data_IF_289958420250
#
_entry.id   IF_289958420250
#
_cell.length_a   1.000
_cell.length_b   1.000
_cell.length_c   1.000
_cell.angle_alpha   90.00
_cell.angle_beta   90.00
_cell.angle_gamma   90.00
#
_symmetry.space_group_name_H-M   'P 1'
#
loop_
_entity.id
_entity.type
_entity.pdbx_description
1 polymer ?
#
# COMPACT_ATOMS: atom_id res chain seq x y z
N UNK A 1 -13.58 -24.58 30.93
CA UNK A 1 -11.84 -24.68 31.90
C UNK A 1 -11.09 -25.85 31.50
N UNK A 2 -11.29 -26.58 30.54
CA UNK A 2 -10.92 -27.59 30.09
C UNK A 2 -9.86 -27.87 28.24
N UNK A 3 -10.39 -26.24 27.56
CA UNK A 3 -9.82 -26.69 26.43
C UNK A 3 -8.42 -25.66 26.37
N UNK A 4 -8.05 -24.91 27.02
CA UNK A 4 -7.02 -23.94 27.41
C UNK A 4 -5.72 -24.52 27.77
N UNK A 5 -6.10 -25.80 28.64
CA UNK A 5 -4.95 -26.58 29.07
C UNK A 5 -4.10 -27.20 28.67
N UNK A 6 -4.51 -27.54 27.19
CA UNK A 6 -4.21 -28.59 26.37
C UNK A 6 -3.41 -28.45 25.11
N UNK A 7 -3.81 -26.65 24.90
CA UNK A 7 -2.66 -25.98 23.79
C UNK A 7 -1.30 -25.41 24.45
N UNK A 8 -1.55 -25.20 25.73
CA UNK A 8 -0.83 -24.63 26.78
C UNK A 8 0.34 -25.50 26.52
N UNK A 9 0.09 -27.03 26.77
CA UNK A 9 0.95 -28.12 27.46
C UNK A 9 2.00 -28.19 26.01
N UNK A 10 1.25 -28.27 24.73
CA UNK A 10 2.08 -28.76 23.21
C UNK A 10 3.56 -27.71 22.99
N UNK A 11 3.11 -26.47 23.66
CA UNK A 11 3.79 -25.33 22.99
C UNK A 11 5.12 -25.08 24.34
N UNK A 12 5.29 -25.43 25.63
CA UNK A 12 5.96 -25.28 26.46
C UNK A 12 7.50 -24.73 26.40
N UNK A 13 7.91 -24.43 25.39
CA UNK A 13 9.11 -24.13 25.00
C UNK A 13 9.15 -22.88 24.15
N UNK A 14 7.91 -22.45 23.62
CA UNK A 14 7.46 -21.14 22.73
C UNK A 14 6.60 -20.24 23.13
N UNK A 15 5.98 -20.74 24.19
CA UNK A 15 4.89 -19.67 25.07
C UNK A 15 5.94 -18.75 26.14
N UNK A 16 7.01 -19.13 26.53
CA UNK A 16 7.92 -18.01 27.02
C UNK A 16 8.25 -17.27 26.10
N UNK A 17 8.56 -17.49 24.76
CA UNK A 17 9.25 -17.24 23.79
C UNK A 17 8.26 -15.93 23.12
N UNK A 18 6.60 -15.89 23.49
CA UNK A 18 5.38 -15.37 23.06
C UNK A 18 5.35 -14.41 24.14
N UNK A 19 5.61 -14.75 25.51
CA UNK A 19 5.41 -13.85 26.71
C UNK A 19 6.79 -12.73 26.60
N UNK A 20 7.63 -12.84 26.20
CA UNK A 20 8.53 -11.86 26.19
C UNK A 20 8.52 -11.07 24.46
N UNK A 21 7.80 -11.63 23.80
CA UNK A 21 7.48 -10.57 22.70
C UNK A 21 6.66 -9.71 22.58
N UNK A 22 5.58 -9.61 23.53
CA UNK A 22 4.87 -9.06 23.83
C UNK A 22 4.79 -7.90 24.97
N UNK A 23 5.51 -6.69 24.89
CA UNK A 23 5.94 -5.68 26.32
C UNK A 23 4.32 -5.59 26.84
N UNK A 24 4.61 -6.01 28.40
CA UNK A 24 3.24 -5.60 29.42
C UNK A 24 2.52 -4.29 28.74
N UNK A 25 3.00 -3.45 28.63
CA UNK A 25 2.67 -2.10 27.69
C UNK A 25 1.63 -1.88 26.51
N UNK A 26 1.57 -2.69 26.08
CA UNK A 26 0.80 -2.97 24.70
C UNK A 26 0.07 -4.13 25.08
N UNK A 27 -1.31 -4.00 25.10
CA UNK A 27 -2.48 -4.65 25.12
C UNK A 27 -3.27 -4.89 23.91
N UNK A 28 -2.37 -6.07 23.10
CA UNK A 28 -2.90 -6.42 21.45
C UNK A 28 -4.29 -6.27 21.45
N UNK A 29 -4.91 -6.26 22.53
CA UNK A 29 -6.70 -5.99 22.36
C UNK A 29 -6.85 -4.42 23.13
N UNK A 30 -6.29 -3.51 23.12
CA UNK A 30 -6.89 -2.02 22.89
C UNK A 30 -6.40 -1.49 21.55
N UNK A 31 -6.71 -1.76 20.68
CA UNK A 31 -6.90 -1.09 19.52
C UNK A 31 -7.79 0.28 19.49
N UNK A 32 -7.22 1.09 19.48
CA UNK A 32 -8.41 2.29 18.73
C UNK A 32 -9.27 1.79 18.27
N UNK A 33 -10.09 1.69 18.70
CA UNK A 33 -11.79 1.50 18.02
C UNK A 33 -11.86 2.68 17.44
N UNK A 34 -11.78 2.43 16.43
CA UNK A 34 -11.91 3.82 15.34
C UNK A 34 -13.55 3.74 15.58
N UNK A 35 -14.62 4.92 15.91
CA UNK A 35 -15.57 5.07 15.78
C UNK A 35 -15.90 5.38 14.45
N UNK A 36 -16.77 5.86 14.44
CA UNK A 36 -17.59 6.99 12.81
C UNK A 36 -16.48 7.47 12.33
N UNK A 37 -16.46 7.54 11.02
CA UNK A 37 -15.66 8.21 10.44
C UNK A 37 -16.25 9.12 9.25
N UNK A 38 -15.91 9.95 8.85
CA UNK A 38 -16.46 11.01 8.09
C UNK A 38 -15.13 11.79 7.17
N UNK A 39 -15.21 11.18 5.94
CA UNK A 39 -13.80 12.43 5.58
C UNK A 39 -12.32 11.85 6.20
N UNK A 40 -12.03 12.84 6.66
CA UNK A 40 -10.30 13.02 7.28
C UNK A 40 -10.74 12.82 8.84
N UNK A 41 -12.09 12.75 9.13
CA UNK A 41 -12.07 13.42 10.80
C UNK A 41 -12.67 11.38 10.67
N UNK A 42 -12.45 11.39 12.41
CA UNK A 42 -12.80 9.99 12.70
C UNK A 42 -12.95 10.26 14.48
N UNK A 43 -13.64 8.98 15.20
CA UNK A 43 -14.12 9.83 16.66
C UNK A 43 -13.32 8.58 17.52
N UNK A 44 -12.36 8.70 18.54
CA UNK A 44 -11.58 7.84 19.73
C UNK A 44 -12.30 8.35 20.80
N UNK A 45 -12.68 7.17 21.47
CA UNK A 45 -13.26 7.50 22.84
C UNK A 45 -14.10 8.69 23.34
N UNK A 46 -14.83 8.92 22.01
CA UNK A 46 -15.93 10.26 21.89
C UNK A 46 -15.39 11.43 21.64
N UNK A 47 -14.16 11.29 21.15
CA UNK A 47 -13.34 12.78 20.60
C UNK A 47 -13.12 12.75 19.08
N UNK A 48 -13.41 13.74 18.49
CA UNK A 48 -13.26 14.32 16.88
C UNK A 48 -12.22 14.36 16.69
N UNK A 49 -11.28 13.71 16.16
CA UNK A 49 -10.25 14.16 15.58
C UNK A 49 -9.70 13.60 13.92
N UNK A 50 -9.00 14.83 13.74
CA UNK A 50 -8.57 14.72 12.24
C UNK A 50 -7.21 13.86 12.08
N UNK A 51 -7.10 12.79 11.02
CA UNK A 51 -6.39 12.06 10.63
C UNK A 51 -4.98 12.03 10.11
N UNK A 52 -4.21 12.15 10.06
CA UNK A 52 -3.20 12.65 9.63
C UNK A 52 -2.18 11.55 8.70
N UNK A 53 -2.79 10.40 8.98
CA UNK A 53 -1.75 8.52 8.84
C UNK A 53 -2.47 7.72 7.51
N UNK A 54 -3.77 8.15 7.41
CA UNK A 54 -5.00 7.65 6.30
C UNK A 54 -4.16 7.19 4.88
N UNK A 55 -4.19 5.67 4.35
CA UNK A 55 -3.75 5.78 3.34
C UNK A 55 -5.58 6.09 2.45
N UNK A 56 -6.28 6.43 2.59
CA UNK A 56 -7.52 6.66 1.52
C UNK A 56 -7.08 8.26 0.97
N UNK A 57 -6.24 8.31 0.24
CA UNK A 57 -5.09 10.37 -0.10
C UNK A 57 -6.57 11.04 -0.82
N UNK A 58 -7.02 10.48 -1.55
CA UNK A 58 -8.64 11.03 -2.52
C UNK A 58 -9.75 10.96 -1.41
N UNK A 59 -10.23 10.72 -0.38
CA UNK A 59 -11.13 10.45 0.35
C UNK A 59 -12.19 9.71 -0.49
N UNK A 60 -12.06 8.75 -1.26
CA UNK A 60 -12.94 8.29 -2.16
C UNK A 60 -13.93 7.06 -1.56
N UNK A 61 -13.01 6.77 0.14
CA UNK A 61 -14.31 5.95 0.69
C UNK A 61 -15.39 6.06 0.82
N UNK A 62 -15.50 8.24 1.13
CA UNK A 62 -16.60 8.49 1.81
C UNK A 62 -17.91 9.29 0.77
N UNK A 63 -16.82 9.24 -0.03
CA UNK A 63 -17.42 10.17 -1.31
C UNK A 63 -19.00 9.51 -1.95
N UNK A 64 -20.31 10.54 -1.70
CA UNK A 64 -21.09 9.93 -2.37
C UNK A 64 -21.62 9.38 -3.27
N UNK A 65 -20.51 9.61 -4.41
CA UNK A 65 -21.34 8.58 -6.04
C UNK A 65 -20.63 6.60 -5.20
N UNK A 66 -19.37 7.05 -4.60
CA UNK A 66 -18.83 5.58 -4.34
C UNK A 66 -19.99 4.87 -3.00
N UNK A 67 -20.53 5.40 -2.32
CA UNK A 67 -21.64 5.03 -1.58
C UNK A 67 -22.68 4.97 -2.35
N UNK A 68 -23.30 5.39 -3.12
CA UNK A 68 -24.60 5.05 -4.26
C UNK A 68 -24.12 3.66 -5.09
N UNK A 69 -23.15 3.68 -5.76
CA UNK A 69 -22.49 2.25 -6.29
C UNK A 69 -22.49 1.57 -5.32
N UNK A 70 -22.24 1.48 -4.16
CA UNK A 70 -22.13 0.23 -3.11
C UNK A 70 -23.77 -0.40 -2.64
N UNK A 71 -24.82 0.37 -2.22
CA UNK A 71 -25.60 0.78 -2.04
C UNK A 71 -26.57 0.16 -3.21
N UNK A 72 -26.44 0.30 -4.69
CA UNK A 72 -27.05 -0.44 -6.12
C UNK A 72 -26.87 -1.87 -6.02
N UNK A 73 -25.44 -2.04 -5.42
CA UNK A 73 -24.78 -3.06 -5.37
C UNK A 73 -25.11 -4.35 -4.58
N UNK A 74 -25.72 -3.74 -3.24
CA UNK A 74 -25.90 -4.38 -2.20
C UNK A 74 -27.42 -4.75 -2.69
N UNK A 75 -28.17 -4.12 -3.48
CA UNK A 75 -29.22 -4.55 -3.63
C UNK A 75 -29.46 -5.67 -4.72
N UNK A 76 -28.46 -5.52 -5.78
CA UNK A 76 -28.75 -6.46 -7.05
C UNK A 76 -27.45 -7.69 -6.49
N UNK A 77 -26.95 -7.74 -5.63
CA UNK A 77 -25.91 -8.96 -5.23
C UNK A 77 -25.56 -9.76 -3.70
N UNK A 78 -26.17 -8.78 -3.23
CA UNK A 78 -26.27 -8.98 -1.43
C UNK A 78 -24.92 -8.46 -1.28
N UNK A 79 -24.04 -9.34 -0.30
CA UNK A 79 -22.82 -8.76 0.59
C UNK A 79 -21.62 -9.72 0.01
N UNK A 80 -21.73 -10.50 -0.41
CA UNK A 80 -20.99 -11.21 -0.97
C UNK A 80 -21.03 -11.76 -2.14
N UNK A 81 -19.71 -12.81 -2.60
CA UNK A 81 -19.44 -13.28 -3.93
C UNK A 81 -20.03 -14.99 -4.21
N UNK A 82 -19.93 -15.17 -2.70
CA UNK A 82 -20.56 -16.64 -2.85
C UNK A 82 -19.55 -17.34 -3.23
N UNK A 83 -18.56 -17.35 -3.68
CA UNK A 83 -17.30 -18.25 -4.26
C UNK A 83 -16.46 -17.68 -4.73
N UNK A 84 -15.85 -18.62 -5.62
CA UNK A 84 -14.37 -18.33 -6.17
C UNK A 84 -14.60 -17.74 -7.67
N UNK A 85 -13.75 -16.97 -8.23
CA UNK A 85 -13.89 -16.57 -9.33
C UNK A 85 -13.77 -18.00 -10.22
N UNK A 86 -13.18 -19.15 -10.21
CA UNK A 86 -13.94 -20.49 -11.25
C UNK A 86 -15.01 -21.12 -10.75
N UNK A 87 -15.58 -20.63 -10.19
CA UNK A 87 -17.17 -20.99 -9.74
C UNK A 87 -18.09 -20.39 -9.85
N UNK A 88 -18.65 -20.04 -8.63
CA UNK A 88 -19.96 -18.81 -8.98
C UNK A 88 -19.40 -17.26 -8.58
N UNK A 89 -18.66 -17.07 -8.24
CA UNK A 89 -17.86 -16.02 -7.47
C UNK A 89 -17.82 -14.56 -8.42
N UNK A 90 -17.54 -14.66 -9.65
CA UNK A 90 -16.86 -13.62 -10.56
C UNK A 90 -18.40 -13.10 -11.34
N UNK A 91 -18.36 -11.69 -10.89
CA UNK A 91 -19.99 -11.15 -11.11
C UNK A 91 -19.67 -10.46 -12.25
N UNK A 92 -20.52 -10.00 -13.08
CA UNK A 92 -20.72 -8.67 -14.26
C UNK A 92 -19.63 -7.64 -13.58
N UNK A 93 -19.62 -7.09 -12.11
CA UNK A 93 -19.14 -6.23 -11.60
C UNK A 93 -17.10 -5.97 -11.60
N UNK A 94 -17.25 -7.65 -11.62
CA UNK A 94 -15.68 -8.03 -11.78
C UNK A 94 -15.14 -8.14 -12.65
N UNK A 95 -16.22 -8.21 -13.75
CA UNK A 95 -15.27 -8.01 -15.56
C UNK A 95 -15.15 -6.37 -15.11
N UNK A 96 -16.15 -5.58 -15.49
CA UNK A 96 -16.21 -4.33 -15.30
C UNK A 96 -15.27 -4.07 -14.84
N UNK A 97 -14.64 -4.07 -13.76
CA UNK A 97 -13.72 -3.44 -12.44
C UNK A 97 -12.32 -4.04 -13.03
N UNK A 98 -12.45 -5.05 -13.64
CA UNK A 98 -10.85 -5.72 -14.81
C UNK A 98 -10.26 -5.17 -15.46
N UNK A 99 -11.23 -4.79 -16.78
CA UNK A 99 -11.96 -3.89 -17.76
C UNK A 99 -11.21 -2.58 -17.30
N UNK A 100 -11.84 -1.82 -16.48
CA UNK A 100 -11.67 -0.53 -16.25
C UNK A 100 -10.13 -0.42 -15.51
N UNK A 101 -9.60 -0.82 -14.41
CA UNK A 101 -8.29 -1.04 -14.12
C UNK A 101 -7.08 -1.33 -15.54
N UNK A 102 -7.15 -2.51 -16.42
CA UNK A 102 -6.43 -2.72 -17.10
C UNK A 102 -6.50 -1.25 -18.10
N UNK A 103 -7.64 -0.62 -18.08
CA UNK A 103 -7.41 0.62 -19.16
C UNK A 103 -6.79 1.89 -18.83
N UNK A 104 -7.33 1.90 -16.98
CA UNK A 104 -6.59 2.80 -16.35
C UNK A 104 -4.75 2.89 -16.32
N UNK A 105 -4.35 1.46 -16.55
CA UNK A 105 -2.92 1.39 -16.63
C UNK A 105 -2.52 1.12 -17.55
N UNK A 106 -3.26 1.39 -18.69
CA UNK A 106 -2.77 1.19 -20.04
C UNK A 106 -2.35 0.04 -20.32
N UNK A 107 -2.72 -1.31 -19.83
CA UNK A 107 -2.65 -2.54 -19.96
C UNK A 107 -3.72 -3.54 -20.50
N UNK A 108 -3.34 -4.35 -21.37
CA UNK A 108 -4.56 -5.36 -22.39
C UNK A 108 -5.43 -6.42 -21.35
N UNK A 109 -5.17 -6.56 -19.98
CA UNK A 109 -6.16 -7.17 -19.32
C UNK A 109 -5.53 -6.96 -18.07
N UNK A 110 -6.33 -7.25 -17.21
CA UNK A 110 -6.09 -7.68 -15.52
C UNK A 110 -6.84 -8.95 -14.61
N UNK A 111 -5.92 -9.07 -13.48
CA UNK A 111 -7.32 -10.16 -12.59
C UNK A 111 -7.51 -8.77 -11.11
N UNK A 112 -8.40 -9.78 -10.88
CA UNK A 112 -8.70 -8.88 -9.47
C UNK A 112 -8.75 -9.65 -8.43
N UNK A 113 -8.43 -9.27 -7.53
CA UNK A 113 -7.79 -10.36 -5.82
C UNK A 113 -8.42 -9.48 -4.84
N UNK A 114 -8.84 -10.37 -3.53
CA UNK A 114 -9.44 -10.02 -2.59
C UNK A 114 -8.69 -9.17 -1.70
N UNK A 115 -7.69 -8.92 -2.01
CA UNK A 115 -6.70 -7.64 -1.33
C UNK A 115 -5.44 -7.51 -2.23
N UNK A 116 -4.63 -6.42 -2.15
CA UNK A 116 -3.47 -5.77 -2.62
C UNK A 116 -2.74 -6.93 -2.42
N UNK A 117 -2.33 -7.35 -1.31
CA UNK A 117 -1.33 -8.31 -0.48
C UNK A 117 -1.57 -9.50 -1.62
N UNK A 118 -2.58 -10.14 -1.74
CA UNK A 118 -2.79 -11.43 -1.93
C UNK A 118 -2.53 -11.22 -4.12
N UNK A 119 -3.19 -10.61 -4.34
CA UNK A 119 -2.71 -9.99 -5.63
C UNK A 119 -0.65 -10.33 -5.93
N UNK A 120 0.19 -9.26 -5.07
CA UNK A 120 1.51 -9.47 -4.71
C UNK A 120 1.78 -11.13 -4.51
N UNK A 121 1.16 -11.57 -4.26
CA UNK A 121 2.12 -13.03 -2.99
C UNK A 121 1.34 -14.38 -4.14
N UNK A 122 0.18 -13.67 -4.74
CA UNK A 122 -0.29 -14.80 -5.95
C UNK A 122 0.46 -15.03 -6.83
N UNK A 123 0.87 -13.74 -7.77
CA UNK A 123 1.35 -13.42 -8.94
C UNK A 123 2.63 -14.07 -9.14
N UNK A 124 3.52 -13.72 -8.04
CA UNK A 124 4.39 -13.94 -7.48
C UNK A 124 5.02 -15.01 -7.61
N UNK A 125 3.98 -16.03 -6.72
CA UNK A 125 3.94 -17.47 -6.50
C UNK A 125 4.01 -18.11 -8.00
N UNK A 126 2.69 -17.64 -8.62
CA UNK A 126 2.51 -18.30 -10.17
C UNK A 126 3.64 -17.73 -10.98
N UNK A 127 4.34 -17.25 -11.01
CA UNK A 127 5.29 -16.67 -11.65
C UNK A 127 6.73 -17.63 -11.61
N UNK A 128 6.92 -17.50 -10.15
CA UNK A 128 8.06 -18.62 -10.07
C UNK A 128 8.07 -20.45 -10.11
N UNK A 129 9.39 -20.49 -10.55
CA UNK A 129 9.90 -21.60 -11.28
C UNK A 129 11.52 -22.35 -10.65
N UNK A 130 11.60 -23.13 -10.84
CA UNK A 130 13.38 -23.77 -10.17
C UNK A 130 14.30 -23.27 -11.12
N UNK A 131 13.46 -22.14 -12.68
CA UNK A 131 14.09 -21.67 -13.58
C UNK A 131 14.47 -19.98 -13.66
N UNK A 132 13.76 -19.71 -12.30
CA UNK A 132 13.84 -18.55 -12.14
C UNK A 132 14.46 -17.76 -11.07
N UNK A 133 15.00 -16.63 -11.51
CA UNK A 133 15.05 -15.45 -9.99
C UNK A 133 14.87 -14.52 -9.65
N UNK A 134 14.21 -13.69 -9.09
CA UNK A 134 14.12 -12.78 -8.57
C UNK A 134 15.16 -11.71 -7.94
N UNK A 135 14.60 -10.57 -8.36
CA UNK A 135 15.76 -9.35 -7.91
C UNK A 135 14.96 -8.21 -7.13
N UNK A 136 15.30 -8.29 -6.13
CA UNK A 136 14.00 -7.44 -4.71
C UNK A 136 14.80 -6.37 -4.24
N UNK A 137 13.97 -5.41 -4.04
CA UNK A 137 14.58 -3.67 -3.53
C UNK A 137 14.42 -4.59 -1.80
N UNK A 138 15.41 -4.35 -0.75
CA UNK A 138 15.38 -4.93 0.53
C UNK A 138 14.22 -3.91 1.34
N UNK A 139 14.03 -2.78 1.01
CA UNK A 139 12.51 -2.36 1.66
C UNK A 139 11.61 -2.75 1.06
N UNK A 140 11.19 -3.77 -0.05
CA UNK A 140 9.99 -4.00 -0.39
C UNK A 140 8.94 -4.45 0.61
N UNK A 141 7.58 -3.95 -0.03
CA UNK A 141 6.66 -4.56 0.95
C UNK A 141 6.56 -5.82 1.55
N UNK A 142 6.15 -6.61 2.48
CA UNK A 142 6.25 -7.68 3.23
C UNK A 142 5.54 -8.93 2.15
N UNK A 143 4.38 -8.23 1.43
CA UNK A 143 3.65 -8.79 0.38
C UNK A 143 4.69 -9.57 -1.01
N UNK A 144 4.75 -8.55 -0.93
CA UNK A 144 6.20 -8.98 -2.45
C UNK A 144 7.40 -9.92 -1.99
N UNK A 145 7.86 -9.60 -0.72
CA UNK A 145 8.71 -10.84 -0.33
C UNK A 145 8.20 -12.39 0.22
N UNK A 146 7.13 -12.00 0.87
CA UNK A 146 6.27 -12.95 0.96
C UNK A 146 5.83 -14.33 -0.34
N UNK A 147 5.54 -13.67 -1.53
CA UNK A 147 5.41 -14.02 -2.41
C UNK A 147 6.19 -14.68 -3.25
N UNK A 148 7.30 -13.66 -2.97
CA UNK A 148 9.16 -14.50 -3.59
C UNK A 148 8.94 -15.54 -2.72
N UNK A 149 9.36 -15.60 -1.42
CA UNK A 149 9.81 -17.18 -0.74
C UNK A 149 9.09 -18.17 -0.84
N UNK A 150 7.56 -17.97 -1.22
CA UNK A 150 6.71 -18.98 -1.25
C UNK A 150 6.51 -19.02 -3.17
N UNK A 151 7.13 -18.54 -3.91
CA UNK A 151 7.78 -19.13 -5.26
C UNK A 151 8.84 -19.98 -5.26
N UNK A 152 8.73 -21.06 -6.21
CA UNK A 152 10.09 -22.21 -5.93
C UNK A 152 11.34 -21.38 -6.93
N UNK A 153 10.92 -20.09 -7.31
CA UNK A 153 12.54 -20.07 -7.40
C UNK A 153 13.52 -19.55 -6.88
N UNK A 154 14.34 -19.07 -6.76
CA UNK A 154 15.56 -18.14 -6.17
C UNK A 154 15.52 -16.82 -6.39
N UNK A 155 15.99 -16.14 -5.13
CA UNK A 155 15.69 -14.57 -5.01
C UNK A 155 17.04 -13.78 -4.23
N UNK A 156 17.42 -12.84 -4.69
CA UNK A 156 18.32 -11.96 -4.45
C UNK A 156 17.98 -10.41 -3.74
N UNK A 157 18.39 -10.26 -2.67
CA UNK A 157 17.96 -8.70 -2.19
C UNK A 157 19.32 -7.83 -2.83
N UNK A 158 18.70 -6.35 -3.36
CA UNK A 158 19.52 -5.82 -3.40
C UNK A 158 19.20 -4.46 -2.22
N UNK A 159 20.52 -3.96 -2.07
CA UNK A 159 20.46 -2.47 -1.25
C UNK A 159 19.33 -1.44 -1.66
N UNK A 160 18.32 -1.03 -1.04
CA UNK A 160 17.60 0.03 -1.19
C UNK A 160 17.83 1.00 -2.49
N UNK A 161 17.61 0.96 -3.56
CA UNK A 161 17.69 2.02 -4.75
C UNK A 161 18.89 2.27 -5.24
N UNK A 162 19.62 0.80 -4.68
CA UNK A 162 20.94 1.23 -5.49
C UNK A 162 20.83 0.29 -6.69
N UNK A 163 20.74 1.02 -8.02
CA UNK A 163 21.19 0.43 -8.80
C UNK A 163 22.10 -0.39 -9.38
N UNK A 164 23.55 -0.01 -9.13
CA UNK A 164 24.85 -0.52 -9.39
C UNK A 164 25.02 -2.20 -8.73
N UNK A 165 24.43 -2.12 -7.19
CA UNK A 165 24.49 -3.13 -6.76
C UNK A 165 23.25 -4.17 -7.66
N UNK A 166 22.03 -3.36 -7.79
CA UNK A 166 20.80 -4.63 -8.82
C UNK A 166 21.84 -4.85 -9.86
N UNK A 167 22.55 -3.83 -11.01
CA UNK A 167 23.11 -4.14 -11.85
C UNK A 167 24.31 -5.72 -11.52
N UNK A 168 25.31 -5.45 -10.53
CA UNK A 168 26.10 -6.53 -10.07
C UNK A 168 25.29 -7.73 -10.23
N UNK A 169 24.38 -7.74 -9.77
CA UNK A 169 23.16 -9.11 -9.38
C UNK A 169 23.15 -9.50 -10.48
N UNK A 170 22.59 -8.45 -11.37
CA UNK A 170 22.11 -9.09 -12.60
C UNK A 170 22.73 -9.50 -13.66
N UNK A 171 24.15 -9.02 -13.92
CA UNK A 171 25.15 -9.46 -14.40
C UNK A 171 25.73 -10.87 -13.99
N UNK A 172 26.33 -10.86 -13.27
CA UNK A 172 27.21 -12.02 -12.49
C UNK A 172 25.77 -13.26 -12.24
N UNK A 173 24.95 -13.56 -11.92
CA UNK A 173 24.00 -14.20 -11.94
C UNK A 173 23.50 -15.30 -13.05
N UNK A 174 23.82 -15.85 -13.57
CA UNK A 174 23.24 -16.22 -14.64
C UNK A 174 22.78 -17.96 -14.77
N UNK A 175 22.20 -18.45 -15.74
CA UNK A 175 21.72 -19.92 -15.59
C UNK A 175 20.48 -19.65 -15.38
N UNK A 176 19.85 -18.92 -15.23
CA UNK A 176 18.20 -18.78 -14.86
C UNK A 176 17.34 -18.12 -16.15
N UNK A 177 16.51 -18.57 -17.14
CA UNK A 177 15.49 -18.75 -17.40
C UNK A 177 14.92 -17.45 -17.59
N UNK A 178 14.25 -17.35 -16.32
CA UNK A 178 13.41 -16.33 -15.93
C UNK A 178 14.10 -15.24 -15.16
N UNK A 179 14.55 -14.09 -15.34
CA UNK A 179 14.96 -12.80 -14.35
C UNK A 179 13.53 -11.87 -14.10
N UNK A 180 13.29 -11.72 -12.68
CA UNK A 180 12.56 -10.66 -12.73
C UNK A 180 12.85 -9.59 -11.19
N UNK A 181 12.63 -7.85 -11.99
CA UNK A 181 13.31 -7.24 -10.65
C UNK A 181 11.81 -6.93 -10.30
N UNK A 182 11.58 -7.19 -8.82
CA UNK A 182 10.46 -6.63 -8.05
C UNK A 182 11.11 -5.81 -6.93
N UNK A 183 9.88 -4.21 -7.00
CA UNK A 183 9.88 -3.38 -6.35
C UNK A 183 8.86 -2.90 -5.92
N UNK A 184 8.31 -2.03 -5.22
CA UNK A 184 7.11 -1.10 -4.60
C UNK A 184 7.33 0.09 -5.99
N UNK A 185 6.28 0.64 -6.37
CA UNK A 185 6.74 2.26 -7.15
C UNK A 185 6.64 3.28 -6.23
N UNK A 186 6.18 3.10 -5.15
CA UNK A 186 6.24 3.89 -3.80
C UNK A 186 6.36 3.30 -2.44
N UNK A 187 7.15 3.97 -1.93
CA UNK A 187 7.95 2.46 -0.81
C UNK A 187 7.16 3.30 0.12
N UNK A 188 6.61 2.01 1.46
CA UNK A 188 4.86 2.60 2.20
C UNK A 188 5.88 3.55 3.62
N UNK A 189 6.65 3.19 3.73
CA UNK A 189 7.49 3.77 4.69
C UNK A 189 7.95 5.32 4.69
N UNK A 190 8.34 5.27 3.46
CA UNK A 190 9.62 6.10 3.53
C UNK A 190 9.20 7.64 2.45
N UNK A 191 8.30 6.80 2.05
CA UNK A 191 7.69 7.47 0.26
C UNK A 191 8.77 8.28 -0.47
N UNK A 192 9.65 6.97 -0.53
CA UNK A 192 10.78 6.96 -1.80
C UNK A 192 10.13 6.49 -2.67
N UNK A 193 10.66 6.82 -4.10
CA UNK A 193 9.87 6.86 -5.56
C UNK A 193 11.47 5.58 -5.96
N UNK A 194 10.75 4.32 -6.57
CA UNK A 194 11.93 3.80 -6.81
C UNK A 194 11.95 4.31 -8.62
N UNK A 195 13.20 4.42 -9.26
CA UNK A 195 13.87 5.37 -10.29
C UNK A 195 13.51 4.08 -11.76
N UNK A 196 12.06 4.33 -12.63
CA UNK A 196 11.94 3.63 -13.14
C UNK A 196 12.43 3.51 -14.41
N UNK A 197 12.96 4.52 -14.94
CA UNK A 197 13.21 4.51 -15.97
C UNK A 197 15.04 3.74 -16.32
N UNK A 198 15.60 3.87 -15.27
CA UNK A 198 16.70 3.26 -14.84
C UNK A 198 16.78 1.60 -14.45
N UNK A 199 15.28 1.23 -14.02
CA UNK A 199 15.44 0.22 -13.75
C UNK A 199 14.95 -0.74 -15.28
N UNK A 200 13.86 -0.05 -15.78
CA UNK A 200 13.60 -0.28 -17.28
C UNK A 200 14.64 -0.85 -18.32
N UNK A 201 15.73 -0.09 -18.17
CA UNK A 201 16.48 0.46 -19.20
C UNK A 201 17.77 -1.04 -18.51
N UNK A 202 18.09 -1.47 -17.41
CA UNK A 202 18.42 -2.68 -16.46
C UNK A 202 17.74 -3.78 -16.94
N UNK A 203 16.40 -3.82 -16.62
CA UNK A 203 15.75 -4.93 -17.34
C UNK A 203 15.79 -5.20 -18.82
N UNK A 204 15.54 -4.02 -19.76
CA UNK A 204 15.77 -4.48 -21.18
C UNK A 204 17.28 -5.10 -21.42
N UNK A 205 18.45 -4.57 -20.49
CA UNK A 205 19.91 -4.78 -20.67
C UNK A 205 19.67 -6.08 -20.19
N UNK A 206 19.31 -6.54 -19.26
CA UNK A 206 19.78 -8.20 -18.48
C UNK A 206 18.71 -9.30 -19.23
N UNK A 207 17.78 -8.80 -20.37
CA UNK A 207 16.43 -9.69 -20.63
C UNK A 207 15.90 -10.19 -18.73
N UNK A 208 15.65 -9.02 -18.54
CA UNK A 208 14.95 -9.26 -16.68
C UNK A 208 13.18 -8.79 -17.53
N UNK A 209 12.05 -10.02 -16.18
CA UNK A 209 10.81 -8.84 -16.39
C UNK A 209 10.62 -7.80 -15.21
N UNK A 210 9.66 -6.59 -15.48
CA UNK A 210 9.51 -6.01 -13.88
C UNK A 210 8.01 -5.83 -13.51
N UNK A 211 8.15 -6.27 -12.32
CA UNK A 211 7.27 -6.57 -11.32
C UNK A 211 7.08 -5.22 -10.19
N UNK A 212 5.96 -4.69 -10.02
CA UNK A 212 6.21 -3.19 -9.45
C UNK A 212 4.29 -2.88 -8.65
N UNK A 213 4.96 -2.97 -7.77
CA UNK A 213 3.59 -2.70 -6.91
C UNK A 213 3.09 -0.91 -6.43
N UNK A 214 2.45 -1.28 -6.95
CA UNK A 214 1.53 0.44 -7.26
C UNK A 214 0.55 0.87 -5.86
N UNK A 215 0.64 0.21 -5.05
CA UNK A 215 -0.29 0.45 -3.83
C UNK A 215 -0.36 1.79 -3.31
N UNK A 216 0.93 2.67 -3.39
CA UNK A 216 0.98 3.76 -3.00
C UNK A 216 1.11 5.24 -4.30
N UNK A 217 1.05 4.14 -5.27
CA UNK A 217 1.32 5.10 -6.55
C UNK A 217 0.10 5.30 -7.47
N UNK A 218 -0.88 4.38 -6.79
CA UNK A 218 -2.49 4.47 -8.53
C UNK A 218 -2.92 5.56 -7.47
N UNK A 219 -3.62 6.40 -8.24
CA UNK A 219 -4.38 7.94 -7.71
C UNK A 219 -3.47 8.83 -7.20
N UNK A 220 -2.27 8.97 -6.83
CA UNK A 220 -1.44 9.61 -5.92
C UNK A 220 -0.22 10.15 -6.73
N UNK A 221 0.54 9.68 -7.75
CA UNK A 221 1.66 9.72 -8.86
C UNK A 221 1.31 10.01 -9.88
N UNK A 222 2.12 10.92 -11.05
CA UNK A 222 1.60 11.11 -12.04
C UNK A 222 0.63 11.73 -11.93
N UNK A 223 0.11 12.94 -13.13
CA UNK A 223 -0.32 13.91 -13.68
C UNK A 223 -2.03 13.43 -13.32
N UNK A 224 -2.70 12.45 -13.76
CA UNK A 224 -4.13 12.03 -13.05
C UNK A 224 -3.95 10.90 -12.52
N UNK A 225 -2.67 10.53 -11.60
CA UNK A 225 -2.71 9.83 -10.54
C UNK A 225 -2.79 8.34 -11.27
N UNK A 226 -2.40 8.35 -12.77
CA UNK A 226 -1.96 7.26 -13.10
C UNK A 226 -1.01 6.12 -12.71
N UNK A 227 0.18 6.23 -11.77
CA UNK A 227 1.05 6.15 -11.43
C UNK A 227 2.30 6.33 -11.84
N UNK A 228 3.25 4.88 -11.33
CA UNK A 228 4.95 5.61 -11.63
C UNK A 228 5.08 6.13 -13.04
N UNK A 229 5.00 4.85 -14.19
CA UNK A 229 4.30 5.27 -15.36
C UNK A 229 4.02 6.49 -15.63
N UNK A 230 3.29 6.75 -15.56
CA UNK A 230 2.59 8.24 -15.73
C UNK A 230 3.35 9.50 -15.15
N UNK A 231 3.93 9.17 -13.81
CA UNK A 231 4.85 10.04 -13.45
C UNK A 231 6.23 10.10 -14.11
N UNK A 232 6.73 9.27 -14.60
CA UNK A 232 7.96 9.45 -15.40
C UNK A 232 7.63 9.49 -16.98
N UNK A 233 6.30 9.57 -17.34
CA UNK A 233 6.12 9.47 -18.69
C UNK A 233 6.34 8.12 -19.72
N UNK A 234 6.09 7.37 -19.11
CA UNK A 234 6.99 5.65 -19.83
C UNK A 234 5.67 4.57 -19.88
N UNK A 235 4.75 5.17 -20.23
CA UNK A 235 3.92 4.17 -20.16
C UNK A 235 3.94 2.98 -21.11
N UNK A 236 3.39 1.96 -20.85
CA UNK A 236 3.54 0.43 -20.90
C UNK A 236 5.40 -0.18 -21.21
N UNK A 237 5.97 0.36 -19.78
CA UNK A 237 7.44 -0.09 -19.89
C UNK A 237 7.47 -0.82 -18.62
N UNK A 238 6.95 -1.35 -17.73
CA UNK A 238 6.95 -2.16 -17.23
C UNK A 238 5.66 -3.18 -17.45
N UNK A 239 6.61 -4.74 -17.16
CA UNK A 239 5.97 -6.24 -17.56
C UNK A 239 4.32 -5.95 -16.85
N UNK A 240 4.36 -6.24 -15.75
CA UNK A 240 3.31 -6.16 -14.57
C UNK A 240 3.51 -5.19 -13.43
N UNK A 241 2.25 -4.94 -13.45
CA UNK A 241 1.88 -4.08 -12.36
C UNK A 241 0.86 -4.66 -11.14
N UNK A 242 0.78 -4.48 -10.19
CA UNK A 242 0.11 -5.03 -8.80
C UNK A 242 -0.44 -3.57 -8.59
N UNK A 243 -1.44 -3.76 -7.73
CA UNK A 243 -1.86 -2.88 -6.93
C UNK A 243 -3.00 -3.04 -5.74
N UNK A 244 -3.35 -1.81 -5.42
CA UNK A 244 -5.02 -2.00 -4.35
C UNK A 244 -5.94 -1.67 -4.36
N UNK A 245 -7.10 -1.55 -4.41
CA UNK A 245 -8.31 -0.72 -4.17
C UNK A 245 -8.36 0.00 -2.91
N UNK A 246 -7.76 -0.33 -1.99
CA UNK A 246 -7.97 -0.36 -0.60
C UNK A 246 -7.22 0.98 0.39
N UNK A 247 -6.83 1.92 -0.55
CA UNK A 247 -5.83 3.06 -0.08
C UNK A 247 -6.78 4.57 -1.30
N UNK A 248 -5.79 4.62 -1.82
CA UNK A 248 -6.67 5.91 -3.17
C UNK A 248 -8.06 5.76 -3.83
N UNK A 249 -8.24 5.13 -4.12
CA UNK A 249 -9.33 4.07 -4.05
C UNK A 249 -10.68 3.90 -3.44
N UNK A 250 -10.28 3.76 -2.13
CA UNK A 250 -10.92 3.94 -1.11
C UNK A 250 -11.66 2.66 -0.91
N UNK A 251 -11.77 1.98 -1.14
CA UNK A 251 -12.75 0.22 -1.46
C UNK A 251 -11.53 -0.57 -0.82
N UNK A 252 -11.67 -2.28 -1.01
CA UNK A 252 -10.49 -3.21 -0.58
C UNK A 252 -10.95 -3.86 -1.76
N UNK A 253 -9.90 -4.63 -2.25
CA UNK A 253 -9.12 -5.66 -3.10
C UNK A 253 -7.95 -5.23 -3.37
N UNK A 254 -7.43 -5.57 -4.69
CA UNK A 254 -6.45 -5.62 -5.36
C UNK A 254 -6.47 -5.82 -7.04
N UNK A 255 -5.33 -5.70 -7.68
CA UNK A 255 -5.33 -6.47 -9.07
C UNK A 255 -3.72 -6.35 -9.53
N UNK A 256 -3.94 -7.07 -10.57
CA UNK A 256 -2.42 -7.43 -11.54
C UNK A 256 -2.32 -6.80 -12.68
N UNK A 257 -2.19 -6.38 -13.57
CA UNK A 257 -2.67 -5.81 -15.02
C UNK A 257 -1.34 -6.06 -15.96
N UNK A 258 -1.55 -6.70 -17.03
CA UNK A 258 -0.41 -6.95 -17.80
C UNK A 258 -0.82 -7.40 -19.63
N UNK A 259 0.14 -7.66 -19.84
CA UNK A 259 -0.52 -8.53 -21.34
C UNK A 259 -1.25 -9.48 -21.22
N UNK A 260 -2.27 -9.60 -22.04
CA UNK A 260 -2.94 -10.19 -21.80
C UNK A 260 -2.81 -12.11 -22.19
N UNK A 261 -1.67 -12.56 -22.45
CA UNK A 261 -0.76 -13.94 -22.35
C UNK A 261 -0.39 -13.78 -21.09
N UNK A 262 -0.14 -12.75 -20.34
CA UNK A 262 0.82 -13.23 -18.49
C UNK A 262 -0.21 -13.36 -17.99
N UNK A 263 -1.40 -12.46 -18.26
CA UNK A 263 -3.00 -12.40 -16.78
C UNK A 263 -3.72 -13.95 -17.98
N UNK A 264 -3.57 -14.56 -19.07
CA UNK A 264 -3.97 -15.90 -19.12
C UNK A 264 -3.41 -17.03 -18.55
N UNK A 265 -2.02 -16.81 -18.27
CA UNK A 265 -1.18 -17.33 -17.28
C UNK A 265 -1.74 -17.52 -16.03
N UNK A 266 -1.97 -16.32 -15.82
CA UNK A 266 -1.81 -16.23 -14.16
C UNK A 266 -3.17 -16.70 -14.11
N UNK A 267 -4.24 -16.58 -14.26
CA UNK A 267 -5.55 -17.02 -14.40
C UNK A 267 -5.44 -18.45 -14.20
N UNK A 268 -4.62 -19.05 -14.79
CA UNK A 268 -4.18 -20.77 -14.92
C UNK A 268 -3.54 -21.50 -13.63
N UNK A 269 -3.02 -20.08 -13.32
CA UNK A 269 -1.84 -20.75 -12.35
C UNK A 269 -1.74 -20.11 -10.72
N UNK A 270 -2.22 -19.25 -10.51
CA UNK A 270 -2.13 -18.61 -9.28
C UNK A 270 -3.40 -19.11 -8.61
N UNK A 271 -3.24 -20.06 -7.23
CA UNK A 271 -3.60 -20.62 -6.71
C UNK A 271 -4.44 -19.77 -5.66
N UNK A 272 -3.71 -18.55 -5.67
CA UNK A 272 -4.07 -17.26 -4.41
C UNK A 272 -5.64 -17.19 -4.90
N UNK A 273 -5.57 -16.93 -6.55
CA UNK A 273 -6.74 -16.13 -6.90
C UNK A 273 -7.97 -17.40 -7.60
N UNK A 274 -7.42 -18.69 -8.04
CA UNK A 274 -8.95 -19.99 -8.36
C UNK A 274 -9.69 -20.21 -7.30
N UNK A 275 -8.84 -20.10 -5.84
CA UNK A 275 -9.22 -21.12 -4.79
C UNK A 275 -9.54 -20.41 -3.28
N UNK A 276 -8.80 -18.62 -3.54
CA UNK A 276 -10.08 -17.66 -2.76
C UNK A 276 -11.44 -17.28 -2.93
N UNK A 277 -12.05 -17.02 -1.97
CA UNK A 277 -13.18 -16.55 -2.39
C UNK A 277 -13.11 -15.07 -3.22
N UNK A 278 -13.44 -14.67 -4.41
CA UNK A 278 -13.84 -13.55 -5.03
C UNK A 278 -14.15 -12.26 -4.20
N UNK A 279 -13.75 -11.03 -4.54
CA UNK A 279 -13.86 -10.03 -3.75
C UNK A 279 -15.01 -9.66 -4.03
N UNK A 280 -15.60 -9.03 -2.55
CA UNK A 280 -17.10 -8.53 -2.75
C UNK A 280 -17.90 -7.61 -3.93
N UNK A 281 -19.13 -8.26 -4.22
CA UNK A 281 -19.60 -7.03 -5.60
C UNK A 281 -19.40 -5.28 -4.94
N UNK A 282 -19.99 -5.50 -3.95
CA UNK A 282 -19.65 -4.34 -3.21
C UNK A 282 -18.59 -3.53 -2.93
N UNK A 283 -17.08 -4.02 -3.08
CA UNK A 283 -16.03 -3.58 -3.28
C UNK A 283 -15.64 -3.40 -4.64
N UNK A 284 -16.27 -4.20 -5.38
CA UNK A 284 -16.06 -4.21 -7.18
C UNK A 284 -16.49 -2.82 -7.59
N UNK A 285 -18.00 -2.56 -6.82
CA UNK A 285 -18.65 -1.10 -6.95
C UNK A 285 -17.97 -0.12 -6.90
N UNK A 286 -17.66 -0.17 -5.37
CA UNK A 286 -16.69 1.31 -4.53
C UNK A 286 -15.44 1.56 -5.39
N UNK A 287 -14.55 0.39 -6.07
CA UNK A 287 -13.59 0.65 -7.12
C UNK A 287 -13.88 1.15 -8.38
N UNK A 288 -14.71 0.89 -8.82
CA UNK A 288 -15.05 1.26 -10.36
C UNK A 288 -15.48 2.28 -10.16
N UNK A 289 -16.55 3.15 -8.95
CA UNK A 289 -16.78 3.94 -9.23
C UNK A 289 -15.74 5.33 -8.59
N UNK A 290 -14.76 4.85 -8.01
CA UNK A 290 -13.83 5.29 -7.39
C UNK A 290 -12.94 5.67 -8.84
N UNK A 291 -12.40 4.81 -9.47
CA UNK A 291 -11.81 5.52 -11.02
C UNK A 291 -12.60 6.03 -11.81
N UNK A 292 -13.98 5.91 -12.10
CA UNK A 292 -14.94 6.83 -12.72
C UNK A 292 -14.66 7.77 -12.36
N UNK A 293 -14.67 8.27 -10.56
CA UNK A 293 -14.54 9.89 -10.20
C UNK A 293 -13.32 10.73 -10.49
N UNK A 294 -12.07 9.54 -10.37
CA UNK A 294 -10.82 10.16 -10.72
C UNK A 294 -10.47 10.44 -11.96
N UNK A 295 -11.19 9.28 -12.91
CA UNK A 295 -11.24 10.16 -14.59
C UNK A 295 -11.88 11.32 -14.75
N UNK A 296 -12.66 11.26 -13.94
CA UNK A 296 -13.89 12.73 -14.83
C UNK A 296 -13.38 13.49 -13.74
N UNK A 297 -12.46 13.66 -12.47
CA UNK A 297 -11.91 14.59 -11.73
C UNK A 297 -10.81 14.66 -11.43
N UNK A 298 -9.75 14.98 -12.33
CA UNK A 298 -8.21 14.53 -11.76
C UNK A 298 -7.91 15.35 -10.81
N UNK A 299 -8.39 16.88 -10.34
CA UNK A 299 -8.15 17.90 -9.54
C UNK A 299 -7.80 17.28 -8.11
N UNK A 300 -8.79 16.02 -8.13
CA UNK A 300 -8.81 15.41 -6.64
C UNK A 300 -6.98 14.56 -6.04
N UNK A 301 -6.67 14.73 -7.21
CA UNK A 301 -5.03 14.49 -7.80
C UNK A 301 -4.16 15.31 -6.93
N UNK A 302 -4.61 16.52 -7.79
CA UNK A 302 -3.80 17.84 -7.46
C UNK A 302 -3.92 18.47 -6.19
N UNK A 303 -4.96 18.56 -5.81
CA UNK A 303 -5.66 19.32 -4.23
C UNK A 303 -5.06 18.53 -3.40
N UNK A 304 -4.81 16.77 -3.57
CA UNK A 304 -4.20 15.75 -2.34
C UNK A 304 -2.71 16.56 -2.32
N UNK A 305 -2.36 16.75 -3.48
CA UNK A 305 -0.27 17.11 -3.70
C UNK A 305 -0.18 18.66 -2.91
N UNK A 306 -1.15 19.58 -3.29
CA UNK A 306 -1.05 20.88 -3.13
C UNK A 306 -0.90 20.75 -1.57
N UNK A 307 -1.90 19.81 -0.53
CA UNK A 307 -1.84 19.63 0.92
C UNK A 307 -0.60 19.19 1.36
N UNK A 308 -0.08 17.63 0.30
CA UNK A 308 1.01 17.60 1.13
C UNK A 308 2.12 18.48 1.08
N UNK A 309 2.42 19.59 -0.31
CA UNK A 309 3.40 20.49 -0.60
C UNK A 309 3.32 21.51 0.49
N UNK A 310 1.86 21.98 0.97
CA UNK A 310 1.65 22.72 1.91
C UNK A 310 2.47 22.41 3.16
N UNK A 311 1.97 21.10 3.79
CA UNK A 311 2.93 20.35 5.00
C UNK A 311 4.28 20.76 4.79
N UNK A 312 4.71 19.84 3.69
CA UNK A 312 6.02 19.72 3.57
C UNK A 312 6.89 21.29 4.08
N UNK A 313 6.37 21.95 3.26
CA UNK A 313 7.16 23.36 2.84
C UNK A 313 7.20 24.09 4.61
N UNK A 314 5.85 24.29 5.14
CA UNK A 314 5.75 24.83 6.18
C UNK A 314 6.65 24.49 7.24
N UNK A 315 6.53 22.43 7.58
CA UNK A 315 7.52 21.89 8.25
C UNK A 315 9.25 22.00 7.81
N UNK A 316 9.48 22.20 6.84
CA UNK A 316 10.98 23.03 6.52
C UNK A 316 11.03 24.01 6.66
N UNK A 317 10.45 25.17 6.68
CA UNK A 317 10.28 26.35 7.53
C UNK A 317 10.59 26.17 8.90
N UNK A 318 10.15 24.76 9.31
CA UNK A 318 10.29 24.76 11.28
C UNK A 318 11.55 24.00 11.36
N UNK A 319 12.43 24.13 10.10
CA UNK A 319 13.27 23.46 10.36
C UNK A 319 13.91 21.98 10.25
N UNK A 320 12.84 21.05 9.71
CA UNK A 320 13.06 19.96 9.30
C UNK A 320 13.49 19.56 8.05
N UNK A 321 14.75 18.87 7.83
CA UNK A 321 14.78 18.33 6.68
C UNK A 321 14.30 17.10 6.20
N UNK A 322 13.49 17.44 4.86
CA UNK A 322 12.47 16.81 4.41
C UNK A 322 12.98 16.40 3.18
N UNK A 323 12.65 15.00 2.56
CA UNK A 323 13.03 14.85 1.35
C UNK A 323 11.86 15.75 -0.09
N UNK A 324 12.25 16.24 -1.06
CA UNK A 324 11.38 15.96 -2.58
C UNK A 324 10.79 15.03 -2.77
N UNK A 325 9.58 14.73 -2.59
CA UNK A 325 9.15 13.63 -3.21
C UNK A 325 7.98 13.25 -3.58
N UNK A 326 7.48 13.02 -4.76
CA UNK A 326 6.21 13.35 -5.74
C UNK A 326 4.90 12.59 -4.60
N UNK A 327 5.32 11.75 -3.98
CA UNK A 327 4.32 10.71 -2.86
C UNK A 327 3.87 11.60 -2.02
N UNK A 328 2.58 10.98 -1.36
CA UNK A 328 1.78 12.33 -0.72
C UNK A 328 1.85 11.40 1.12
N UNK A 329 3.25 11.24 1.18
CA UNK A 329 4.14 10.44 2.17
C UNK A 329 5.27 10.59 3.05
N UNK A 330 4.91 11.59 4.34
CA UNK A 330 5.80 12.33 4.67
C UNK A 330 7.04 11.28 6.04
N UNK A 331 7.76 10.90 6.59
CA UNK A 331 7.98 10.31 7.21
C UNK A 331 8.78 11.44 7.67
N UNK A 332 8.40 11.54 9.27
CA UNK A 332 9.07 13.00 10.37
C UNK A 332 9.51 11.53 11.31
N UNK A 333 10.68 11.20 11.24
CA UNK A 333 12.07 10.49 12.37
C UNK A 333 12.10 11.25 13.11
N UNK A 334 12.04 10.44 14.27
CA UNK A 334 12.50 10.72 15.50
C UNK A 334 13.27 9.91 16.03
N UNK A 335 13.45 8.62 15.95
CA UNK A 335 14.59 7.54 16.05
C UNK A 335 14.31 6.84 17.53
N UNK A 336 14.14 7.61 18.55
CA UNK A 336 13.19 7.52 19.65
C UNK A 336 12.20 6.79 20.16
N UNK A 337 11.94 5.37 20.24
CA UNK A 337 10.22 5.01 20.30
C UNK A 337 9.67 5.93 21.64
N UNK A 338 10.15 5.78 22.66
CA UNK A 338 9.07 6.72 23.39
C UNK A 338 8.79 7.96 23.43
N UNK A 339 10.06 9.23 22.56
CA UNK A 339 9.62 10.30 22.48
C UNK A 339 8.77 10.34 21.05
N UNK A 340 8.75 8.76 20.11
CA UNK A 340 7.70 9.09 19.40
C UNK A 340 6.61 8.91 19.41
N UNK A 341 6.57 7.64 20.80
CA UNK A 341 4.74 7.58 21.76
C UNK A 341 4.40 9.13 21.94
N UNK A 342 5.30 9.80 22.60
CA UNK A 342 5.26 10.79 23.33
C UNK A 342 4.42 12.19 21.96
N UNK A 343 5.07 12.16 21.15
CA UNK A 343 4.55 13.32 20.51
C UNK A 343 3.28 12.75 19.68
N UNK A 344 3.16 11.38 19.29
CA UNK A 344 1.76 11.02 18.94
C UNK A 344 0.29 11.32 19.76
N UNK A 345 1.07 11.13 21.35
CA UNK A 345 0.08 11.42 22.00
C UNK A 345 -0.69 12.83 22.53
N UNK A 346 0.67 14.13 22.23
CA UNK A 346 0.51 15.33 22.56
C UNK A 346 -0.37 15.60 21.24
N UNK A 347 -0.19 15.11 20.07
CA UNK A 347 -0.99 15.21 18.72
C UNK A 347 -2.46 14.88 18.98
N UNK A 348 -2.73 13.83 19.52
CA UNK A 348 -3.93 13.12 20.02
C UNK A 348 -4.85 14.21 20.68
N UNK A 349 -3.50 14.88 22.14
CA UNK A 349 -4.50 15.81 22.77
C UNK A 349 -5.01 17.11 22.02
N UNK A 350 -4.60 17.37 21.29
CA UNK A 350 -4.65 18.38 20.13
C UNK A 350 -5.74 18.38 19.04
N UNK A 351 -6.61 17.51 18.43
CA UNK A 351 -7.45 16.53 18.27
C UNK A 351 -6.67 16.12 16.82
N UNK A 352 -5.46 15.78 16.71
CA UNK A 352 -4.35 15.55 15.37
C UNK A 352 -4.57 13.75 15.72
N UNK A 353 -4.91 13.05 14.96
CA UNK A 353 -4.55 11.32 14.80
C UNK A 353 -2.74 10.30 13.81
N UNK A 354 -2.28 10.69 14.53
CA UNK A 354 -1.21 9.77 13.52
C UNK A 354 -0.28 8.82 14.38
N UNK A 355 -0.30 7.49 14.10
CA UNK A 355 0.18 6.57 14.60
C UNK A 355 1.68 6.48 14.38
N UNK A 356 2.19 6.12 15.70
CA UNK A 356 3.68 6.20 15.41
C UNK A 356 4.07 4.89 15.25
N UNK A 357 4.83 4.81 14.31
CA UNK A 357 5.79 3.47 13.05
C UNK A 357 7.04 3.44 14.64
N UNK A 358 6.96 2.44 15.07
CA UNK A 358 8.06 1.90 16.30
C UNK A 358 8.83 0.40 15.70
N UNK A 359 9.54 -0.02 16.19
CA UNK A 359 9.99 -1.20 16.43
C UNK A 359 8.74 -2.70 17.02
N UNK A 360 8.63 -3.25 15.47
CA UNK A 360 9.22 -4.00 14.48
C UNK A 360 8.63 -3.78 13.40
N UNK A 361 7.89 -2.31 13.01
CA UNK A 361 7.62 -2.18 12.25
C UNK A 361 8.47 -1.22 11.26
N UNK A 362 9.40 -0.30 11.65
CA UNK A 362 10.67 0.01 11.61
C UNK A 362 11.65 -0.51 12.25
N UNK A 363 13.31 -0.08 12.05
CA UNK A 363 14.23 -0.80 12.91
C UNK A 363 14.05 0.15 14.08
N UNK A 364 14.84 -0.47 15.12
CA UNK A 364 15.68 0.28 16.45
C UNK A 364 16.27 2.09 15.50
N UNK A 365 15.81 2.99 16.12
CA UNK A 365 16.47 4.24 15.92
C UNK A 365 15.77 5.07 15.06
N UNK A 366 14.79 4.63 14.25
CA UNK A 366 14.09 5.06 13.46
C UNK A 366 12.92 5.08 13.05
N UNK A 367 12.49 5.22 14.70
CA UNK A 367 10.70 5.21 15.18
C UNK A 367 10.54 6.92 14.74
N UNK A 368 8.91 6.81 13.91
CA UNK A 368 8.80 7.88 13.74
C UNK A 368 7.41 8.22 13.44
N UNK A 369 6.60 9.28 13.12
CA UNK A 369 5.14 9.56 12.73
C UNK A 369 5.40 9.88 11.23
N UNK A 370 4.42 8.90 10.62
CA UNK A 370 4.50 8.79 9.09
C UNK A 370 3.49 9.53 8.69
N UNK A 371 3.39 11.05 8.67
CA UNK A 371 2.35 11.56 7.76
C UNK A 371 1.87 11.65 6.15
N UNK A 372 0.39 12.04 6.45
CA UNK A 372 -0.24 12.05 4.54
C UNK A 372 -1.38 12.76 4.75
N UNK A 373 -1.19 13.03 3.65
CA UNK A 373 -2.34 14.30 3.36
C UNK A 373 -3.64 13.55 2.80
N UNK A 374 -4.89 13.98 2.90
CA UNK A 374 -5.95 13.37 1.91
C UNK A 374 -6.18 14.67 0.52
N UNK A 375 -7.14 14.55 -0.22
CA UNK A 375 -7.25 15.25 -0.62
C UNK A 375 -8.64 16.38 -0.17
N UNK A 376 -9.33 15.68 0.79
CA UNK A 376 -10.71 15.80 1.63
C UNK A 376 -10.14 16.93 2.97
N UNK A 377 -8.76 17.26 3.35
CA UNK A 377 -8.45 17.77 4.68
C UNK A 377 -8.28 19.43 3.75
N UNK A 378 -8.75 20.32 5.14
CA UNK A 378 -9.67 21.64 4.69
C UNK A 378 -8.02 22.02 5.34
N UNK A 379 -7.91 23.23 4.23
CA UNK A 379 -6.60 24.44 4.66
C UNK A 379 -6.82 24.71 6.68
N UNK A 380 -7.71 24.70 7.45
CA UNK A 380 -7.49 24.80 8.66
C UNK A 380 -6.91 23.61 9.60
N UNK A 381 -7.12 22.33 8.90
CA UNK A 381 -6.62 20.90 9.58
C UNK A 381 -5.32 21.18 9.16
N UNK A 382 -5.21 22.06 7.77
CA UNK A 382 -3.47 21.23 7.56
C UNK A 382 -2.78 22.91 8.29
N UNK A 383 -3.04 23.73 8.76
CA UNK A 383 -2.60 24.56 9.89
C UNK A 383 -2.47 24.08 11.10
N UNK A 384 -3.72 23.27 11.54
CA UNK A 384 -3.65 22.82 13.16
C UNK A 384 -2.47 21.75 13.27
N UNK A 385 -2.63 21.43 11.66
CA UNK A 385 -0.98 20.26 11.97
C UNK A 385 -0.26 20.54 12.56
N UNK A 386 0.38 21.81 11.38
CA UNK A 386 1.64 22.54 11.26
C UNK A 386 1.92 23.29 12.80
N UNK A 387 0.63 23.78 13.36
CA UNK A 387 1.15 24.78 14.56
C UNK A 387 1.60 23.77 15.34
N UNK A 388 0.94 22.68 15.91
CA UNK A 388 0.85 21.70 16.78
C UNK A 388 2.21 21.00 16.51
N UNK A 389 2.45 21.00 15.40
CA UNK A 389 4.12 20.64 15.27
C UNK A 389 5.39 21.11 15.36
N UNK A 390 5.04 22.56 15.05
CA UNK A 390 5.71 23.18 15.68
C UNK A 390 5.84 24.04 17.13
N UNK A 391 5.20 23.87 17.97
CA UNK A 391 4.77 23.95 19.15
C UNK A 391 6.06 22.67 19.64
N UNK A 392 5.62 21.53 19.21
CA UNK A 392 6.45 20.28 19.89
C UNK A 392 7.85 19.73 19.60
N UNK A 393 7.90 20.48 17.90
CA UNK A 393 9.44 20.29 17.65
C UNK A 393 10.43 21.14 18.45
N UNK A 394 10.13 22.46 18.81
CA UNK A 394 10.70 23.08 19.69
C UNK A 394 10.86 22.49 21.17
N UNK A 395 10.53 21.61 21.39
CA UNK A 395 10.95 20.75 22.69
C UNK A 395 11.83 19.05 22.17
N UNK A 396 11.79 18.95 21.02
CA UNK A 396 12.31 18.05 20.56
C UNK A 396 13.73 18.14 20.27
N UNK A 397 14.11 19.29 20.42
CA UNK A 397 15.57 20.08 19.57
C UNK A 397 16.70 19.68 21.07
N UNK A 398 16.17 19.43 22.66
CA UNK A 398 16.98 19.78 23.46
C UNK A 398 16.99 18.04 24.08
#
# INVERSE_FOLDING_TARGET
MRAESLIVRGFGLRSKRLETLVPDEIDPRSPFFLGRREGPYLEIGGKRLVIFCSNDYLGLSHHPGVRGAVLEALEAFGAGSGGAPSTSGFTRLHHELSEAIAEFKHRESALIFSSGYLANLGALFALGDRDTLFFCDRLNHPSLLDGVKLAKGDHKMYEHLDLDHLESLLRDLKGYKTRIIVTDSVFSIDGDVAPLPEIVELAKKYKALTFFDEAHATGTVGEKGGGIEDLFDVRGSVDLLSGTFSKALGSQGGFVAASSSTISYLDRRCRHYLYSTSLSPLCCAAALESLRILNAQPELVATMRSNFDFVRENLRRLGLSLPERPAPILPLIIGDTDKTKRLARRLYDRGIFIAPLTPPNVREGESRLRVTTMATHTGSDLETLIEALGEMLGDLRY
#
